data_IF_816487183689
#
_entry.id   IF_816487183689
#
_cell.length_a   1.000
_cell.length_b   1.000
_cell.length_c   1.000
_cell.angle_alpha   90.00
_cell.angle_beta   90.00
_cell.angle_gamma   90.00
#
_symmetry.space_group_name_H-M   'P 1'
#
loop_
_entity.id
_entity.type
_entity.pdbx_description
1 polymer ?
#
# COMPACT_ATOMS: atom_id res chain seq x y z
N UNK A 1 -16.91 2.03 -9.83
CA UNK A 1 -15.70 1.81 -9.58
C UNK A 1 -14.48 2.41 -10.75
N UNK A 2 -14.98 2.71 -11.93
CA UNK A 2 -14.16 3.68 -12.48
C UNK A 2 -14.01 5.13 -11.99
N UNK A 3 -14.86 5.66 -11.26
CA UNK A 3 -14.85 7.14 -10.66
C UNK A 3 -14.23 7.18 -9.49
N UNK A 4 -13.91 6.06 -9.24
CA UNK A 4 -13.47 5.82 -7.67
C UNK A 4 -11.59 6.28 -8.10
N UNK A 5 -11.48 5.04 -8.85
CA UNK A 5 -10.09 5.03 -9.81
C UNK A 5 -9.44 6.00 -10.66
N UNK A 6 -10.25 6.97 -11.20
CA UNK A 6 -10.50 8.00 -11.71
C UNK A 6 -10.06 9.12 -10.60
N UNK A 7 -10.11 9.09 -9.45
CA UNK A 7 -10.00 10.02 -8.69
C UNK A 7 -8.68 9.54 -8.03
N UNK A 8 -8.54 8.24 -7.66
CA UNK A 8 -7.19 7.45 -6.78
C UNK A 8 -6.14 7.63 -6.80
N UNK A 9 -5.95 7.42 -9.13
CA UNK A 9 -4.97 7.35 -9.74
C UNK A 9 -4.52 8.61 -10.45
N UNK A 10 -5.20 9.89 -10.21
CA UNK A 10 -5.77 11.21 -10.89
C UNK A 10 -4.10 11.70 -10.77
N UNK A 11 -3.15 11.00 -10.11
CA UNK A 11 -1.59 11.61 -10.05
C UNK A 11 -0.74 11.03 -10.56
N UNK A 12 -1.14 9.96 -11.29
CA UNK A 12 -0.26 9.09 -12.22
C UNK A 12 -0.08 9.92 -14.12
N UNK A 13 -0.83 10.15 -14.48
CA UNK A 13 -1.04 10.72 -15.81
C UNK A 13 0.00 12.38 -14.84
N UNK A 14 -0.28 12.74 -13.81
CA UNK A 14 0.50 13.69 -13.60
C UNK A 14 2.09 13.70 -13.65
N UNK A 15 2.66 12.30 -12.94
CA UNK A 15 3.71 11.93 -12.57
C UNK A 15 4.59 11.90 -14.23
N UNK A 16 4.12 11.26 -15.10
CA UNK A 16 4.10 10.56 -16.07
C UNK A 16 4.21 11.68 -17.30
N UNK A 17 3.32 13.07 -16.99
CA UNK A 17 3.41 14.17 -18.36
C UNK A 17 4.65 14.60 -18.30
N UNK A 18 5.57 14.50 -17.47
CA UNK A 18 6.71 14.98 -17.84
C UNK A 18 6.98 15.62 -19.55
N UNK A 19 8.17 16.40 -19.86
CA UNK A 19 8.57 16.33 -21.15
C UNK A 19 9.33 15.24 -21.76
N UNK A 20 10.59 15.12 -20.63
CA UNK A 20 11.32 14.20 -20.66
C UNK A 20 10.98 12.45 -20.25
N UNK A 21 9.60 12.68 -19.95
CA UNK A 21 9.09 11.19 -20.00
C UNK A 21 8.05 10.84 -20.91
N UNK A 22 6.78 10.77 -20.86
CA UNK A 22 5.97 10.72 -22.07
C UNK A 22 5.10 11.56 -22.22
N UNK A 23 5.48 12.82 -21.60
CA UNK A 23 4.91 14.15 -22.04
C UNK A 23 3.42 13.85 -22.31
N UNK A 24 2.63 14.85 -23.21
CA UNK A 24 0.94 14.81 -23.18
C UNK A 24 0.73 13.20 -23.39
N UNK A 25 1.19 12.39 -23.78
CA UNK A 25 0.87 10.35 -24.41
C UNK A 25 0.46 10.03 -22.62
N UNK A 26 1.03 10.65 -21.67
CA UNK A 26 0.93 10.19 -20.34
C UNK A 26 -0.52 10.29 -20.24
N UNK A 27 -1.01 11.15 -20.55
CA UNK A 27 -2.85 11.18 -20.23
C UNK A 27 -3.60 10.50 -21.03
N UNK A 28 -3.16 9.82 -22.71
CA UNK A 28 -3.61 8.94 -23.29
C UNK A 28 -3.61 7.33 -22.38
N UNK A 29 -2.75 6.81 -21.77
CA UNK A 29 -2.96 5.94 -21.18
C UNK A 29 -3.59 5.64 -19.92
N UNK A 30 -3.95 6.91 -19.36
CA UNK A 30 -4.75 6.93 -17.82
C UNK A 30 -6.43 6.30 -18.05
N UNK A 31 -6.92 6.63 -19.43
CA UNK A 31 -8.04 5.88 -19.13
C UNK A 31 -8.46 4.68 -19.26
N UNK A 32 -7.37 3.90 -20.44
CA UNK A 32 -7.46 2.69 -19.97
C UNK A 32 -7.37 1.81 -19.00
N UNK A 33 -6.12 2.28 -18.08
CA UNK A 33 -5.83 1.65 -16.70
C UNK A 33 -7.22 2.11 -16.04
N UNK A 34 -7.80 3.23 -15.72
CA UNK A 34 -9.30 3.66 -15.07
C UNK A 34 -10.40 2.53 -15.38
N UNK A 35 -10.40 2.37 -16.59
CA UNK A 35 -11.14 1.28 -17.03
C UNK A 35 -11.04 -0.29 -16.75
N UNK A 36 -9.63 -0.53 -16.66
CA UNK A 36 -9.28 -2.04 -16.55
C UNK A 36 -9.63 -1.93 -15.46
N UNK A 37 -9.20 -0.94 -14.27
CA UNK A 37 -9.74 -1.43 -13.08
C UNK A 37 -10.76 -1.30 -12.64
N UNK A 38 -11.84 -0.87 -13.56
CA UNK A 38 -13.18 -0.47 -13.15
C UNK A 38 -14.06 -1.76 -13.76
N UNK A 39 -13.29 -2.50 -14.43
CA UNK A 39 -13.83 -4.29 -15.35
C UNK A 39 -13.45 -4.92 -14.24
N UNK A 40 -12.34 -4.75 -13.48
CA UNK A 40 -11.84 -5.93 -12.62
C UNK A 40 -12.96 -6.13 -11.11
N UNK A 41 -13.50 -4.97 -10.96
CA UNK A 41 -14.40 -4.38 -10.16
C UNK A 41 -15.85 -4.86 -10.49
N UNK A 42 -16.11 -4.92 -11.60
CA UNK A 42 -17.29 -5.06 -12.44
C UNK A 42 -17.21 -6.35 -12.59
N UNK A 43 -16.34 -7.64 -12.97
CA UNK A 43 -16.20 -8.45 -12.95
C UNK A 43 -16.87 -9.28 -11.55
N UNK A 44 -16.25 -8.56 -10.41
CA UNK A 44 -16.58 -9.00 -9.05
C UNK A 44 -17.79 -9.11 -8.97
N UNK A 45 -18.60 -7.94 -9.18
CA UNK A 45 -19.87 -7.87 -9.25
C UNK A 45 -20.94 -8.58 -10.07
N UNK A 46 -20.59 -8.66 -10.97
CA UNK A 46 -21.27 -9.69 -12.02
C UNK A 46 -20.83 -11.57 -11.14
N UNK A 47 -19.87 -11.82 -11.10
CA UNK A 47 -19.54 -13.39 -10.46
C UNK A 47 -20.64 -13.25 -9.26
N UNK A 48 -20.50 -11.78 -8.65
CA UNK A 48 -21.58 -12.50 -6.94
C UNK A 48 -23.03 -12.43 -7.37
N UNK A 49 -23.14 -12.00 -8.08
CA UNK A 49 -24.57 -11.82 -9.10
C UNK A 49 -24.73 -12.83 -9.60
N UNK A 50 -24.14 -13.88 -10.36
CA UNK A 50 -24.64 -14.78 -10.50
C UNK A 50 -24.73 -16.10 -10.09
N UNK A 51 -23.78 -16.02 -9.09
CA UNK A 51 -23.35 -17.24 -8.11
C UNK A 51 -24.35 -17.04 -6.87
N UNK A 52 -24.65 -15.73 -6.52
CA UNK A 52 -25.45 -15.91 -5.24
C UNK A 52 -27.20 -15.01 -5.79
N UNK A 53 -27.42 -15.00 -6.94
CA UNK A 53 -29.05 -14.54 -7.47
C UNK A 53 -28.63 -12.96 -7.13
N UNK A 54 -29.86 -12.38 -6.52
CA UNK A 54 -30.09 -11.10 -6.56
C UNK A 54 -30.41 -10.60 -4.92
N UNK A 55 -30.34 -9.34 -4.12
CA UNK A 55 -30.35 -9.61 -2.70
C UNK A 55 -29.45 -9.26 -1.87
N UNK A 56 -29.96 -10.24 -0.99
CA UNK A 56 -29.03 -10.68 0.42
C UNK A 56 -27.70 -11.42 -0.22
N UNK A 57 -28.12 -12.47 -0.56
CA UNK A 57 -27.01 -13.41 -0.81
C UNK A 57 -25.50 -13.19 -1.35
N UNK A 58 -25.89 -12.16 -2.24
CA UNK A 58 -24.68 -11.33 -2.97
C UNK A 58 -23.90 -10.75 -1.31
N UNK A 59 -24.45 -10.15 -0.68
CA UNK A 59 -23.74 -9.84 0.69
C UNK A 59 -22.27 -10.68 0.88
N UNK A 60 -22.71 -11.45 0.81
CA UNK A 60 -21.87 -12.98 1.74
C UNK A 60 -20.80 -13.32 0.72
N UNK A 61 -21.45 -13.50 -0.63
CA UNK A 61 -20.16 -13.92 -1.78
C UNK A 61 -19.32 -13.02 -2.29
N UNK A 62 -19.73 -11.48 -2.56
CA UNK A 62 -18.89 -10.12 -2.87
C UNK A 62 -17.20 -10.41 -1.52
N UNK A 63 -17.65 -10.63 -0.35
CA UNK A 63 -16.40 -10.31 -0.10
C UNK A 63 -15.46 -11.15 -0.24
N UNK A 64 -16.02 -12.75 -0.83
CA UNK A 64 -15.34 -13.56 -1.18
C UNK A 64 -14.19 -13.88 -2.60
N UNK A 65 -15.44 -12.83 -3.83
CA UNK A 65 -14.43 -12.69 -4.81
C UNK A 65 -13.76 -11.10 -5.14
N UNK A 66 -14.21 -10.44 -4.25
CA UNK A 66 -13.72 -9.26 -3.70
C UNK A 66 -11.69 -9.61 -3.07
N UNK A 67 -11.44 -10.63 -2.33
CA UNK A 67 -10.21 -11.00 -1.70
C UNK A 67 -9.79 -11.89 -2.84
N UNK A 68 -10.33 -12.58 -3.79
CA UNK A 68 -9.61 -13.24 -4.54
C UNK A 68 -9.03 -12.23 -5.66
N UNK A 69 -9.97 -10.98 -6.14
CA UNK A 69 -9.91 -10.22 -7.16
C UNK A 69 -8.30 -9.47 -6.53
N UNK A 70 -8.52 -9.01 -5.12
CA UNK A 70 -7.53 -8.32 -4.93
C UNK A 70 -5.85 -9.06 -4.95
N UNK A 71 -6.06 -10.13 -4.20
CA UNK A 71 -4.59 -11.22 -4.15
C UNK A 71 -4.29 -10.98 -5.38
N UNK A 72 -5.11 -10.68 -6.78
CA UNK A 72 -4.70 -11.32 -8.18
C UNK A 72 -4.50 -10.28 -8.63
N UNK A 73 -4.49 -9.11 -8.42
CA UNK A 73 -4.18 -7.66 -8.65
C UNK A 73 -2.69 -7.23 -7.84
N UNK A 74 -2.30 -8.63 -6.67
CA UNK A 74 -0.65 -8.43 -6.43
C UNK A 74 0.54 -8.92 -7.47
N UNK A 75 -0.51 -10.03 -8.39
CA UNK A 75 0.35 -10.90 -8.96
C UNK A 75 0.66 -10.62 -10.45
N UNK A 76 2.09 -11.15 -11.02
CA UNK A 76 2.69 -10.61 -11.95
C UNK A 76 3.30 -9.29 -12.99
N UNK A 77 3.85 -8.92 -13.95
CA UNK A 77 4.32 -7.88 -14.07
C UNK A 77 3.12 -6.55 -14.28
N UNK A 78 2.06 -6.94 -14.33
CA UNK A 78 1.02 -6.05 -14.48
C UNK A 78 0.35 -5.23 -13.10
N UNK A 79 0.65 -6.61 -11.79
CA UNK A 79 0.38 -5.73 -10.87
C UNK A 79 -0.05 -4.15 -10.63
N UNK A 80 -1.31 -4.61 -10.22
CA UNK A 80 -1.52 -2.82 -9.46
C UNK A 80 -2.38 -3.03 -8.59
N UNK A 81 -1.88 -2.90 -7.26
CA UNK A 81 -3.11 -3.18 -6.09
C UNK A 81 -3.16 -2.05 -5.34
N UNK A 82 -3.76 -0.91 -6.25
CA UNK A 82 -3.80 0.69 -5.38
C UNK A 82 -5.34 0.31 -5.36
N UNK A 83 -5.55 1.00 -4.29
CA UNK A 83 -6.86 1.10 -3.50
C UNK A 83 -7.53 0.15 -2.78
N UNK A 84 -6.63 -0.79 -2.41
CA UNK A 84 -7.05 -1.89 -1.34
C UNK A 84 -7.97 -1.39 0.12
N UNK A 85 -9.01 -1.78 0.03
CA UNK A 85 -9.70 -1.33 1.53
C UNK A 85 -9.20 -1.48 2.71
N UNK A 86 -7.70 -2.18 2.75
CA UNK A 86 -6.90 -2.71 4.21
C UNK A 86 -6.33 -1.10 4.79
N UNK A 87 -6.40 -0.42 3.82
CA UNK A 87 -5.53 1.04 3.36
C UNK A 87 -6.43 1.92 5.01
N UNK A 88 -7.65 1.89 4.63
CA UNK A 88 -8.52 2.81 5.55
C UNK A 88 -8.85 2.69 7.19
N UNK A 89 -7.80 1.53 7.65
CA UNK A 89 -7.75 1.22 8.77
C UNK A 89 -6.00 1.86 9.35
N UNK A 90 -4.87 2.05 8.39
CA UNK A 90 -4.06 2.81 8.62
C UNK A 90 -3.43 3.41 9.61
N UNK A 91 -4.44 4.42 9.62
CA UNK A 91 -4.64 5.21 11.26
C UNK A 91 -5.28 5.02 12.38
N UNK A 92 -5.97 4.28 12.56
CA UNK A 92 -6.45 3.21 13.38
C UNK A 92 -6.24 2.02 14.50
N UNK A 93 -6.10 1.58 15.68
CA UNK A 93 -5.79 0.38 16.00
C UNK A 93 -6.32 -0.58 15.52
N UNK A 94 -7.29 -1.00 14.35
CA UNK A 94 -7.72 -1.94 13.72
C UNK A 94 -6.72 -2.50 12.98
N UNK A 95 -5.30 -1.59 12.52
CA UNK A 95 -4.11 -2.03 11.45
C UNK A 95 -3.77 -3.24 12.00
N UNK A 96 -3.23 -3.48 13.36
CA UNK A 96 -3.07 -4.23 14.49
C UNK A 96 -3.51 -5.74 13.88
N UNK A 97 -4.67 -5.93 13.47
CA UNK A 97 -5.12 -7.21 12.64
C UNK A 97 -4.55 -7.78 11.85
N UNK A 98 -3.42 -6.77 11.06
CA UNK A 98 -2.69 -6.92 9.66
C UNK A 98 -1.62 -8.15 10.20
N UNK A 99 -1.40 -8.21 11.17
CA UNK A 99 -0.45 -9.18 11.90
C UNK A 99 -0.72 -10.42 12.24
N UNK A 100 -1.93 -11.00 11.90
CA UNK A 100 -2.82 -12.12 11.64
C UNK A 100 -3.08 -12.66 10.77
N UNK A 101 -3.36 -11.82 9.69
CA UNK A 101 -4.18 -12.66 8.30
C UNK A 101 -3.72 -11.29 7.34
N UNK A 102 -2.62 -10.34 7.62
CA UNK A 102 -1.79 -9.64 6.18
C UNK A 102 -3.32 -8.56 5.57
N UNK A 103 -2.52 -8.06 4.81
CA UNK A 103 -3.59 -6.72 3.97
C UNK A 103 -4.73 -7.49 3.81
N UNK A 104 -4.60 -8.22 2.60
CA UNK A 104 -5.97 -9.02 2.55
C UNK A 104 -6.88 -9.38 3.76
N UNK A 105 -6.47 -10.13 5.22
CA UNK A 105 -7.73 -9.90 5.76
C UNK A 105 -8.55 -8.65 6.15
N UNK A 106 -7.92 -7.71 6.53
CA UNK A 106 -8.28 -6.77 6.60
C UNK A 106 -8.98 -5.88 5.70
N UNK A 107 -8.88 -6.08 4.28
CA UNK A 107 -9.87 -5.95 3.63
C UNK A 107 -11.39 -7.23 3.60
N UNK A 108 -11.10 -8.05 3.89
CA UNK A 108 -12.14 -8.98 4.30
C UNK A 108 -12.57 -8.74 5.43
N UNK A 109 -12.43 -8.57 6.67
CA UNK A 109 -12.82 -7.90 7.66
C UNK A 109 -13.77 -6.62 7.42
N UNK A 110 -13.11 -5.16 6.54
CA UNK A 110 -13.84 -4.51 6.39
C UNK A 110 -15.05 -5.25 5.69
N UNK A 111 -14.80 -5.58 4.34
CA UNK A 111 -16.23 -5.91 3.81
C UNK A 111 -17.45 -6.73 4.28
N UNK A 112 -16.80 -7.28 5.54
CA UNK A 112 -17.88 -8.52 6.26
C UNK A 112 -18.52 -7.67 7.20
N UNK A 113 -17.85 -6.14 7.84
CA UNK A 113 -18.77 -5.58 8.47
C UNK A 113 -19.56 -4.19 7.28
N UNK A 114 -19.12 -4.26 6.26
CA UNK A 114 -19.76 -3.53 5.26
C UNK A 114 -20.97 -4.04 5.09
N UNK A 115 -21.07 -5.36 4.66
CA UNK A 115 -21.88 -6.28 4.39
C UNK A 115 -23.09 -6.63 5.29
N UNK A 116 -22.39 -6.70 6.45
CA UNK A 116 -23.51 -6.85 7.93
C UNK A 116 -24.30 -5.74 7.95
N UNK A 117 -23.84 -4.30 7.41
CA UNK A 117 -24.57 -3.16 8.01
C UNK A 117 -25.65 -2.82 6.37
N UNK A 118 -24.92 -3.30 5.40
CA UNK A 118 -25.91 -3.19 4.09
C UNK A 118 -27.28 -4.19 4.09
N UNK A 119 -27.07 -5.03 5.14
CA UNK A 119 -28.74 -5.91 5.46
C UNK A 119 -29.43 -5.13 5.46
N UNK A 120 -29.90 -3.84 5.97
CA UNK A 120 -30.80 -2.84 6.28
C UNK A 120 -31.23 -2.53 4.95
N UNK A 121 -30.18 -2.25 3.98
CA UNK A 121 -30.75 -1.80 2.67
C UNK A 121 -30.26 -2.37 1.70
N UNK A 122 -30.46 -3.89 1.56
CA UNK A 122 -30.49 -4.73 0.41
C UNK A 122 -32.39 -5.59 1.18
N UNK A 123 -33.22 -5.78 -0.01
CA UNK A 123 -34.11 -6.30 0.23
C UNK A 123 -33.58 -7.91 -0.11
N UNK A 124 -34.56 -8.84 0.86
CA UNK A 124 -34.15 -10.11 0.92
C UNK A 124 -35.06 -10.66 -0.52
N UNK A 125 -33.82 -11.93 -0.68
CA UNK A 125 -34.61 -12.59 -2.26
C UNK A 125 -35.94 -13.32 -1.89
N UNK A 126 -36.61 -13.50 -2.98
CA UNK A 126 -38.18 -13.66 -3.08
C UNK A 126 -38.05 -14.99 -2.85
N UNK A 127 -37.39 -16.04 -2.23
CA UNK A 127 -37.07 -17.32 -1.63
C UNK A 127 -36.94 -17.05 -0.16
N UNK A 128 -36.79 -16.10 0.40
CA UNK A 128 -36.45 -15.57 1.56
C UNK A 128 -38.07 -15.03 2.31
N UNK A 129 -38.81 -14.62 1.08
CA UNK A 129 -39.87 -14.14 1.15
C UNK A 129 -41.05 -14.80 2.06
N UNK A 130 -40.77 -16.36 1.82
CA UNK A 130 -41.63 -17.11 2.35
C UNK A 130 -41.57 -17.54 3.72
N UNK A 131 -40.04 -17.36 4.45
CA UNK A 131 -40.14 -18.00 6.06
C UNK A 131 -40.09 -16.98 6.72
N UNK A 132 -40.89 -16.09 7.07
CA UNK A 132 -41.08 -13.89 6.96
C UNK A 132 -41.60 -14.17 8.96
N UNK A 133 -41.13 -14.49 10.09
CA UNK A 133 -41.34 -14.19 11.06
C UNK A 133 -39.76 -13.75 11.75
N UNK A 134 -39.10 -13.53 11.85
CA UNK A 134 -37.83 -13.25 12.37
C UNK A 134 -37.04 -12.01 11.79
N UNK A 135 -37.46 -11.22 10.55
CA UNK A 135 -36.67 -10.37 10.02
C UNK A 135 -36.52 -9.24 10.30
N UNK A 136 -36.80 -8.57 11.39
CA UNK A 136 -36.61 -7.49 12.09
C UNK A 136 -35.33 -7.84 12.95
N UNK A 137 -35.17 -9.00 13.82
CA UNK A 137 -34.57 -9.10 14.99
C UNK A 137 -32.93 -9.74 14.31
N UNK A 138 -32.42 -10.30 12.91
CA UNK A 138 -31.96 -10.86 12.25
C UNK A 138 -31.36 -9.37 11.59
N UNK A 139 -31.82 -8.18 11.18
CA UNK A 139 -31.41 -7.18 10.98
C UNK A 139 -30.40 -6.37 11.97
N UNK A 140 -31.06 -6.39 13.43
CA UNK A 140 -30.44 -5.85 14.00
C UNK A 140 -29.42 -6.69 15.08
N UNK A 141 -29.36 -7.97 15.00
CA UNK A 141 -28.15 -8.75 15.18
C UNK A 141 -26.90 -8.54 14.05
N UNK A 142 -27.45 -8.69 12.64
CA UNK A 142 -26.19 -8.53 11.92
C UNK A 142 -25.53 -7.17 12.57
N UNK A 143 -26.33 -5.92 12.45
CA UNK A 143 -25.40 -4.44 13.22
C UNK A 143 -24.83 -4.79 14.38
N UNK A 144 -25.22 -5.53 15.60
CA UNK A 144 -24.91 -5.61 16.49
C UNK A 144 -23.72 -6.46 16.44
N UNK A 145 -23.71 -7.42 15.66
CA UNK A 145 -22.46 -8.30 15.46
C UNK A 145 -21.62 -7.23 14.60
N UNK A 146 -21.42 -6.17 13.78
CA UNK A 146 -20.48 -5.53 13.18
C UNK A 146 -20.23 -4.54 13.64
N UNK A 147 -21.09 -4.03 14.91
CA UNK A 147 -20.33 -3.01 15.90
C UNK A 147 -19.46 -4.30 17.07
N UNK A 148 -19.63 -5.14 17.55
CA UNK A 148 -18.85 -6.17 17.83
C UNK A 148 -17.72 -6.68 17.13
N UNK A 149 -17.41 -6.82 16.39
CA UNK A 149 -16.45 -7.33 15.35
C UNK A 149 -15.66 -5.85 15.14
N UNK A 150 -16.01 -4.94 15.37
CA UNK A 150 -14.92 -3.36 15.14
C UNK A 150 -14.64 -3.50 16.93
N UNK A 151 -15.41 -3.22 17.51
CA UNK A 151 -15.31 -3.25 18.92
C UNK A 151 -13.81 -3.90 19.05
N UNK A 152 -14.37 -5.56 18.92
CA UNK A 152 -13.40 -6.11 19.40
C UNK A 152 -11.75 -6.31 18.51
N UNK A 153 -12.03 -5.67 17.11
CA UNK A 153 -11.04 -5.28 16.38
C UNK A 153 -9.59 -4.09 16.47
N UNK A 154 -10.50 -3.34 16.97
CA UNK A 154 -9.91 -1.93 17.81
C UNK A 154 -9.28 -2.23 18.99
N UNK A 155 -10.27 -2.97 20.07
CA UNK A 155 -10.01 -3.64 21.43
C UNK A 155 -8.64 -4.09 21.11
N UNK A 156 -8.74 -5.16 20.67
CA UNK A 156 -7.38 -6.46 19.95
C UNK A 156 -5.71 -5.23 19.68
N UNK A 157 -6.21 -4.34 18.94
CA UNK A 157 -5.29 -3.30 18.23
C UNK A 157 -5.15 -2.28 19.26
N UNK A 158 -5.44 -1.82 20.08
CA UNK A 158 -5.09 -1.15 21.55
C UNK A 158 -4.41 -2.02 22.58
N UNK A 159 -4.92 -3.11 22.93
CA UNK A 159 -3.74 -3.71 23.17
C UNK A 159 -2.61 -4.22 22.85
N UNK A 160 -2.92 -4.46 21.72
CA UNK A 160 -1.32 -5.03 20.89
C UNK A 160 -0.16 -3.67 21.18
N UNK A 161 -1.36 -2.33 20.32
CA UNK A 161 0.05 -1.39 20.92
C UNK A 161 0.49 -1.03 22.15
N UNK A 162 0.03 -1.44 23.30
CA UNK A 162 0.81 -1.24 24.41
C UNK A 162 1.78 -2.02 24.57
N UNK A 163 1.50 -3.38 23.88
CA UNK A 163 3.14 -4.01 24.22
C UNK A 163 4.41 -3.17 23.78
N UNK A 164 5.18 -3.08 24.67
CA UNK A 164 6.44 -2.61 24.41
C UNK A 164 7.27 -3.32 23.75
N UNK A 165 7.87 -3.07 23.00
CA UNK A 165 8.96 -3.71 22.35
C UNK A 165 10.26 -3.47 23.33
N UNK A 166 10.98 -4.65 23.05
CA UNK A 166 12.47 -4.23 23.71
C UNK A 166 13.09 -2.77 23.67
N UNK A 167 13.59 -2.09 24.72
CA UNK A 167 14.52 -0.76 24.31
C UNK A 167 15.67 -0.98 23.32
N UNK A 168 15.75 -0.16 22.46
CA UNK A 168 16.95 -0.01 21.60
C UNK A 168 17.77 1.48 21.93
N UNK A 169 18.86 0.93 22.21
CA UNK A 169 19.67 2.30 22.19
C UNK A 169 20.29 2.78 20.99
N UNK A 170 19.82 2.21 19.69
CA UNK A 170 20.44 1.98 18.37
C UNK A 170 20.00 3.45 17.54
N UNK A 171 20.65 4.19 17.20
CA UNK A 171 19.95 5.47 16.19
C UNK A 171 20.42 5.20 14.84
N UNK A 172 19.35 5.39 14.61
CA UNK A 172 19.49 5.11 12.65
C UNK A 172 19.56 7.17 11.89
N UNK A 173 20.26 7.03 11.13
CA UNK A 173 20.13 8.26 10.38
C UNK A 173 19.54 8.17 8.59
N UNK A 174 18.68 8.31 8.49
CA UNK A 174 17.54 8.05 7.33
C UNK A 174 18.11 9.67 6.82
N UNK A 175 18.76 9.59 5.55
CA UNK A 175 19.29 10.78 4.73
C UNK A 175 18.28 11.44 3.56
N UNK A 176 17.54 12.47 3.88
CA UNK A 176 16.75 12.71 2.43
C UNK A 176 17.12 14.09 2.18
N UNK A 177 17.88 13.58 0.28
CA UNK A 177 18.17 13.88 -0.56
C UNK A 177 17.70 15.37 -1.47
N UNK A 178 16.42 15.11 -1.42
CA UNK A 178 15.29 16.06 -2.02
C UNK A 178 15.51 16.49 -3.28
N UNK A 179 16.42 15.95 -4.33
CA UNK A 179 17.26 15.84 -5.51
C UNK A 179 16.19 15.96 -6.53
N UNK A 180 15.81 16.89 -7.40
CA UNK A 180 15.27 16.53 -8.75
C UNK A 180 15.22 15.09 -9.18
N UNK A 181 13.78 14.21 -9.19
CA UNK A 181 14.23 13.66 -10.31
C UNK A 181 14.32 13.25 -11.87
N UNK A 182 13.78 14.78 -11.97
CA UNK A 182 14.02 14.55 -13.63
C UNK A 182 15.24 14.86 -13.67
N UNK A 183 16.00 15.67 -13.57
CA UNK A 183 17.71 15.86 -13.40
C UNK A 183 18.43 14.61 -13.08
N UNK A 184 18.18 14.02 -12.58
CA UNK A 184 18.39 12.91 -11.70
C UNK A 184 18.48 11.67 -12.79
N UNK A 185 17.22 11.61 -13.84
CA UNK A 185 16.79 10.64 -14.37
C UNK A 185 18.41 10.75 -15.95
N UNK A 186 18.31 12.24 -15.98
CA UNK A 186 19.66 13.23 -16.75
C UNK A 186 20.65 12.33 -16.83
N UNK A 187 21.12 11.92 -15.67
CA UNK A 187 22.28 12.58 -14.83
C UNK A 187 23.04 13.27 -14.62
N UNK A 188 22.20 14.44 -14.44
CA UNK A 188 22.20 15.65 -14.15
C UNK A 188 22.56 15.94 -12.87
N UNK A 189 22.57 14.93 -11.90
CA UNK A 189 22.50 15.11 -10.66
C UNK A 189 23.68 14.55 -9.87
N UNK A 190 24.12 15.46 -9.08
CA UNK A 190 25.46 15.10 -7.94
C UNK A 190 24.85 14.64 -6.87
N UNK A 191 23.88 13.47 -7.43
CA UNK A 191 23.05 13.14 -6.26
C UNK A 191 24.44 12.16 -4.80
N UNK A 192 25.43 11.31 -5.48
CA UNK A 192 26.43 10.70 -4.20
C UNK A 192 27.11 11.80 -3.93
N UNK A 193 27.34 13.05 -3.96
CA UNK A 193 28.42 14.02 -3.00
C UNK A 193 27.10 14.41 -2.10
N UNK A 194 25.78 14.71 -3.05
CA UNK A 194 24.62 15.49 -1.76
C UNK A 194 24.60 14.22 -0.65
N UNK A 195 24.46 13.23 -0.73
CA UNK A 195 24.06 12.09 0.31
C UNK A 195 25.11 12.08 0.96
N UNK A 196 26.54 12.01 0.87
CA UNK A 196 27.21 12.14 1.25
C UNK A 196 27.88 13.66 1.99
N UNK A 197 27.49 14.78 1.75
CA UNK A 197 27.74 15.94 2.03
C UNK A 197 26.33 15.79 3.24
N UNK A 198 24.96 15.87 3.09
CA UNK A 198 24.34 15.13 4.18
C UNK A 198 24.40 14.79 5.16
N UNK A 199 25.57 13.37 5.42
CA UNK A 199 25.42 12.22 6.21
C UNK A 199 26.63 13.00 6.77
N UNK A 200 27.63 13.30 6.18
CA UNK A 200 28.89 14.02 6.97
C UNK A 200 28.45 15.17 8.32
N UNK A 201 27.23 16.41 7.58
CA UNK A 201 26.66 17.22 8.45
C UNK A 201 25.83 16.89 9.50
N UNK A 202 25.13 15.65 9.36
CA UNK A 202 24.39 15.16 10.38
C UNK A 202 25.54 14.58 11.58
N UNK A 203 26.46 14.10 11.29
CA UNK A 203 27.08 13.11 12.20
C UNK A 203 28.07 14.09 12.85
N UNK A 204 28.43 15.31 12.42
CA UNK A 204 29.14 16.20 13.08
C UNK A 204 28.86 16.37 14.66
N UNK A 205 27.75 16.48 15.12
CA UNK A 205 27.00 16.44 16.29
C UNK A 205 26.52 15.03 17.10
N UNK A 206 26.54 14.73 16.42
CA UNK A 206 25.43 13.19 15.96
C UNK A 206 26.18 12.10 16.00
N UNK A 207 26.21 10.81 17.10
CA UNK A 207 26.89 9.06 16.97
C UNK A 207 25.60 8.32 16.44
N UNK A 208 25.97 7.54 15.52
CA UNK A 208 24.80 6.77 15.15
C UNK A 208 25.07 5.50 14.50
N UNK A 209 24.14 4.36 14.92
CA UNK A 209 24.58 3.16 14.41
C UNK A 209 24.53 2.62 12.65
N UNK A 210 23.32 3.44 12.17
CA UNK A 210 23.12 2.81 11.17
C UNK A 210 22.76 4.00 9.89
N UNK A 211 23.50 4.56 9.10
CA UNK A 211 23.10 5.15 7.85
C UNK A 211 22.51 4.88 6.81
N UNK A 212 21.44 5.36 6.47
CA UNK A 212 20.26 4.93 5.39
C UNK A 212 20.17 5.69 4.36
N UNK A 213 20.65 5.65 3.06
CA UNK A 213 20.29 6.23 2.10
C UNK A 213 19.20 5.33 1.27
N UNK A 214 18.29 6.27 0.79
CA UNK A 214 17.22 5.67 0.02
C UNK A 214 17.63 4.70 -1.63
N UNK A 215 16.96 4.61 -1.70
CA UNK A 215 16.84 4.11 -3.47
C UNK A 215 17.59 5.19 -4.28
N UNK A 216 18.12 4.41 -5.59
CA UNK A 216 18.73 5.39 -6.81
C UNK A 216 19.70 6.59 -5.57
N UNK A 217 20.17 6.83 -4.74
CA UNK A 217 21.13 7.62 -3.85
C UNK A 217 22.67 7.43 -4.55
N UNK A 218 22.83 6.18 -5.72
CA UNK A 218 24.05 6.11 -6.09
C UNK A 218 23.72 5.40 -7.26
N UNK A 219 23.32 6.12 -8.68
CA UNK A 219 23.07 5.39 -9.65
C UNK A 219 23.95 5.59 -10.94
N UNK A 220 25.39 6.65 -10.69
CA UNK A 220 26.04 6.49 -11.88
C UNK A 220 27.16 6.07 -11.16
N UNK A 221 27.74 5.60 -9.95
CA UNK A 221 28.74 5.10 -9.53
C UNK A 221 29.04 3.70 -9.39
N UNK A 222 29.80 3.34 -9.79
CA UNK A 222 30.56 1.65 -9.70
C UNK A 222 30.46 1.50 -7.90
N UNK A 223 29.58 0.59 -7.36
CA UNK A 223 29.98 0.22 -5.64
C UNK A 223 30.30 -1.31 -5.79
N UNK A 224 30.44 -2.21 -6.68
CA UNK A 224 30.82 -3.60 -6.90
C UNK A 224 32.26 -3.65 -7.20
N UNK A 225 33.10 -4.93 -7.50
CA UNK A 225 34.54 -5.07 -7.64
C UNK A 225 35.62 -3.97 -7.17
N UNK A 226 36.46 -4.10 -7.84
CA UNK A 226 37.72 -3.49 -7.61
C UNK A 226 37.65 -1.86 -7.98
N UNK A 227 36.78 -1.64 -8.61
CA UNK A 227 35.89 -0.33 -9.43
C UNK A 227 35.22 0.31 -8.53
N UNK A 228 34.66 -0.54 -7.58
CA UNK A 228 33.69 0.30 -6.65
C UNK A 228 34.23 0.15 -5.17
N UNK A 229 35.47 0.40 -4.80
CA UNK A 229 36.37 0.06 -3.93
C UNK A 229 36.83 1.86 -3.33
N UNK A 230 36.62 2.53 -4.00
CA UNK A 230 37.16 4.10 -3.36
C UNK A 230 35.39 4.86 -3.21
N UNK A 231 34.97 4.29 -3.61
CA UNK A 231 33.27 4.76 -3.64
C UNK A 231 32.58 4.11 -2.21
N UNK A 232 33.31 3.02 -1.99
CA UNK A 232 32.79 2.67 -0.53
C UNK A 232 33.67 3.33 0.37
N UNK A 233 34.58 2.94 0.14
CA UNK A 233 35.48 3.84 0.83
C UNK A 233 35.20 5.48 1.73
N UNK A 234 34.29 6.18 0.27
CA UNK A 234 34.22 7.24 0.39
C UNK A 234 32.63 7.49 1.22
N UNK A 235 31.87 6.50 0.93
CA UNK A 235 31.21 5.85 1.89
C UNK A 235 30.79 6.19 3.29
N UNK A 236 31.83 4.72 3.64
CA UNK A 236 32.75 4.71 5.13
C UNK A 236 32.91 5.97 5.73
N UNK A 237 33.77 6.52 5.03
CA UNK A 237 34.24 8.25 5.42
C UNK A 237 32.91 8.93 5.64
N UNK A 238 31.99 8.93 4.91
CA UNK A 238 31.08 10.16 4.85
C UNK A 238 30.43 10.01 6.26
N UNK A 239 29.92 8.42 6.55
CA UNK A 239 28.98 8.02 7.52
C UNK A 239 29.67 7.67 9.03
N UNK A 240 31.01 8.16 9.15
CA UNK A 240 32.27 8.32 9.88
C UNK A 240 32.43 6.98 10.82
N UNK A 241 32.43 5.76 9.85
CA UNK A 241 32.55 4.35 10.13
C UNK A 241 31.15 3.67 10.21
N UNK A 242 29.82 4.43 10.42
CA UNK A 242 28.80 3.68 11.00
C UNK A 242 28.28 3.19 10.00
N UNK A 243 27.39 1.87 10.17
CA UNK A 243 26.73 0.82 9.07
C UNK A 243 25.89 1.72 8.29
N UNK A 244 26.34 1.26 6.79
CA UNK A 244 25.41 2.04 5.92
C UNK A 244 25.12 0.93 4.90
N UNK A 245 23.37 1.50 4.57
CA UNK A 245 22.50 0.29 3.40
C UNK A 245 22.53 1.60 3.02
N UNK A 246 22.39 1.18 1.59
CA UNK A 246 22.06 2.44 0.14
C UNK A 246 21.42 1.59 -1.27
N UNK A 247 20.66 2.36 -1.83
CA UNK A 247 20.13 2.07 -3.13
C UNK A 247 21.25 2.59 -4.01
N UNK A 248 21.56 1.47 -4.71
CA UNK A 248 22.33 1.54 -5.92
C UNK A 248 22.50 1.07 -7.25
N UNK A 249 22.68 1.50 -8.17
CA UNK A 249 22.61 0.74 -9.55
C UNK A 249 23.36 -0.53 -9.41
N UNK A 250 23.16 -2.14 -10.37
CA UNK A 250 24.30 -2.77 -10.41
C UNK A 250 24.33 -2.71 -12.22
N UNK A 251 25.38 -2.62 -12.72
CA UNK A 251 25.34 -3.05 -13.50
C UNK A 251 26.28 -4.24 -14.03
N UNK A 252 25.75 -5.36 -14.56
CA UNK A 252 26.40 -6.49 -14.89
C UNK A 252 27.40 -6.29 -17.04
N UNK A 253 28.45 -6.02 -16.35
CA UNK A 253 29.19 -6.11 -17.45
C UNK A 253 29.29 -7.14 -18.43
#
# INVERSE_FOLDING_TARGET
>A
MASFFAAHILWLPQSLSSPQLFGAVAWLIYPPIVLLEGVFFGIVAYLSRIIAGRGRSVLWVLPVFWIILEWARTQGPLAFPWGSFSYIWVKTPVAQLAELTGSLGLSLFTLIIVSLIAVFFVDSDYADRIFSSSKGAMRYFAVALAIALFAAGYFYGTVRLKEQLPPTNKTVLLVQGNTDPLGRAQGLSNDFEIYQKLTKTALTDAKVDLVVWPEAAVLNEDLEGLKGEDNRLKIKAASNNSDTITGASIWEL
#
